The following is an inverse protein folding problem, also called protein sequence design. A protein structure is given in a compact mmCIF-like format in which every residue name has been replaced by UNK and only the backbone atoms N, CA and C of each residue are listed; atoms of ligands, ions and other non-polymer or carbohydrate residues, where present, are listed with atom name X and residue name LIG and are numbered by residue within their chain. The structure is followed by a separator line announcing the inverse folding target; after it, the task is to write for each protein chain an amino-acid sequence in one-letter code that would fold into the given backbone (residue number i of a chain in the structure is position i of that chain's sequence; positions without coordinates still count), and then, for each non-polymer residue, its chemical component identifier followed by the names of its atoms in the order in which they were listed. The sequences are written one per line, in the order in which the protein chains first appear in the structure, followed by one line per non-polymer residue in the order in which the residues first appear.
data_IF_885558481344
#
_entry.id   IF_885558481344
#
_cell.length_a   1.000
_cell.length_b   1.000
_cell.length_c   1.000
_cell.angle_alpha   90.00
_cell.angle_beta   90.00
_cell.angle_gamma   90.00
#
_symmetry.space_group_name_H-M   'P 1'
#
loop_
_entity.id
_entity.type
_entity.pdbx_description
1 polymer ?
#
# COMPACT_ATOMS: atom_id res chain seq x y z
N UNK A 1 -9.58 18.83 18.66
CA UNK A 1 -10.36 19.58 17.24
C UNK A 1 -8.99 19.84 16.81
N UNK A 2 -8.65 20.09 15.51
CA UNK A 2 -7.44 20.16 14.15
C UNK A 2 -6.26 21.65 15.04
N UNK A 3 -6.91 22.42 15.72
CA UNK A 3 -5.96 23.53 16.64
C UNK A 3 -4.64 22.66 17.40
N UNK A 4 -5.16 20.89 17.82
CA UNK A 4 -4.05 20.52 18.51
C UNK A 4 -2.93 20.01 17.72
N UNK A 5 -3.04 20.35 16.16
CA UNK A 5 -1.66 19.99 15.41
C UNK A 5 -0.78 21.44 15.14
N UNK A 6 -1.32 22.53 15.27
CA UNK A 6 -1.16 23.89 15.38
C UNK A 6 0.10 24.16 16.30
N UNK A 7 0.34 23.48 17.96
CA UNK A 7 0.18 23.11 18.90
C UNK A 7 0.91 21.45 19.39
N UNK A 8 1.63 20.89 18.43
CA UNK A 8 1.38 19.37 19.05
C UNK A 8 1.78 18.75 20.06
N UNK A 9 2.67 19.43 20.66
CA UNK A 9 3.50 18.72 21.88
C UNK A 9 2.89 18.19 22.77
N UNK A 10 2.04 18.68 23.40
CA UNK A 10 0.66 18.56 24.50
C UNK A 10 0.21 16.97 24.47
N UNK A 11 -0.03 16.81 22.79
CA UNK A 11 -1.12 15.53 22.24
C UNK A 11 -0.23 14.91 22.00
N UNK A 12 0.99 15.02 21.19
CA UNK A 12 1.94 13.94 21.38
C UNK A 12 2.79 13.46 22.41
N UNK A 13 2.79 14.18 23.17
CA UNK A 13 3.44 13.20 24.70
C UNK A 13 2.48 12.89 25.24
N UNK A 14 0.86 12.61 25.18
CA UNK A 14 -0.12 11.87 25.49
C UNK A 14 0.30 10.46 25.13
N UNK A 15 0.37 10.73 23.68
CA UNK A 15 0.30 9.89 22.76
C UNK A 15 1.97 8.91 22.97
N UNK A 16 2.70 9.61 23.21
CA UNK A 16 4.27 8.76 23.95
C UNK A 16 3.50 8.11 25.31
N UNK A 17 3.02 8.98 26.08
CA UNK A 17 3.03 8.24 27.89
C UNK A 17 2.12 6.90 27.67
N UNK A 18 1.04 7.26 26.76
CA UNK A 18 -0.07 6.18 26.37
C UNK A 18 0.19 4.86 25.92
N UNK A 19 1.87 4.68 25.03
CA UNK A 19 2.13 3.76 24.15
C UNK A 19 1.52 3.42 22.65
N UNK A 20 0.80 5.22 22.60
CA UNK A 20 0.07 4.77 21.17
C UNK A 20 0.98 5.39 20.13
N UNK A 21 2.29 4.51 20.05
CA UNK A 21 3.53 4.91 18.91
C UNK A 21 2.60 4.13 17.27
N UNK A 22 2.51 5.04 16.62
CA UNK A 22 1.77 4.23 15.45
C UNK A 22 2.69 2.91 14.88
N UNK A 23 1.86 2.42 14.10
CA UNK A 23 2.56 1.35 13.60
C UNK A 23 3.53 2.32 12.36
N UNK A 24 4.89 1.34 12.28
CA UNK A 24 6.47 1.89 11.40
C UNK A 24 6.89 3.16 11.82
N UNK A 25 6.90 3.57 13.28
CA UNK A 25 7.16 4.97 13.42
C UNK A 25 7.87 4.21 14.57
N UNK A 26 9.42 5.32 14.00
CA UNK A 26 10.52 4.85 14.71
C UNK A 26 9.95 6.00 16.12
N UNK A 27 9.98 5.86 17.19
CA UNK A 27 9.96 6.66 18.23
C UNK A 27 11.45 6.67 18.82
N UNK A 28 12.44 7.67 18.76
CA UNK A 28 13.75 7.81 18.86
C UNK A 28 13.39 8.39 20.50
N UNK A 29 13.68 8.00 21.51
CA UNK A 29 12.88 8.27 23.03
C UNK A 29 14.42 9.17 23.36
N UNK A 30 15.47 9.40 22.35
CA UNK A 30 16.18 10.05 22.95
C UNK A 30 16.43 11.56 22.37
N UNK A 31 15.74 12.00 21.24
CA UNK A 31 16.29 13.15 20.39
C UNK A 31 14.66 13.88 20.67
N UNK A 32 15.44 15.75 20.61
CA UNK A 32 13.63 16.31 20.22
C UNK A 32 12.97 16.15 18.85
N UNK A 33 11.98 15.49 18.77
CA UNK A 33 11.18 15.65 17.60
C UNK A 33 10.59 16.99 17.13
N UNK A 34 11.00 17.44 16.11
CA UNK A 34 10.58 18.23 15.34
C UNK A 34 8.97 18.37 15.56
N UNK A 35 8.42 19.92 15.33
CA UNK A 35 6.86 20.13 15.40
C UNK A 35 6.46 19.91 14.53
N UNK A 36 6.91 19.31 13.21
CA UNK A 36 6.22 18.55 12.31
C UNK A 36 6.27 17.20 12.06
N UNK A 37 7.17 16.33 13.08
CA UNK A 37 6.86 14.71 12.99
C UNK A 37 6.10 14.35 13.82
N UNK A 38 6.72 15.80 15.02
CA UNK A 38 5.11 15.47 16.11
C UNK A 38 3.66 15.63 15.71
N UNK A 39 3.55 15.99 14.67
CA UNK A 39 2.31 16.73 14.21
C UNK A 39 1.91 14.89 13.07
N UNK A 40 2.90 14.85 12.34
CA UNK A 40 2.72 13.48 11.38
C UNK A 40 2.56 12.05 12.73
N UNK A 41 2.79 12.51 13.71
CA UNK A 41 2.75 11.40 14.59
C UNK A 41 1.36 11.08 15.61
N UNK A 42 0.73 12.54 14.82
CA UNK A 42 -0.54 12.53 15.92
C UNK A 42 -1.54 12.20 14.51
N UNK A 43 -1.60 13.08 12.76
CA UNK A 43 -2.04 12.13 12.03
C UNK A 43 -1.64 10.53 12.02
N UNK A 44 -0.63 9.84 12.23
CA UNK A 44 -0.42 8.94 12.23
C UNK A 44 -1.00 7.62 12.58
N UNK A 45 -1.56 8.08 14.41
CA UNK A 45 -2.49 7.62 15.53
C UNK A 45 -3.95 8.33 14.84
N UNK A 46 -4.58 9.33 14.35
CA UNK A 46 -5.62 9.70 14.17
C UNK A 46 -5.62 8.44 13.00
N UNK A 47 -5.37 8.41 11.97
CA UNK A 47 -5.56 7.43 11.01
C UNK A 47 -5.95 5.50 10.78
N UNK A 48 -4.66 5.11 12.33
CA UNK A 48 -5.10 3.84 12.97
C UNK A 48 -6.01 4.01 12.79
N UNK A 49 -6.67 4.70 13.85
CA UNK A 49 -7.90 4.87 14.25
C UNK A 49 -9.21 5.00 14.11
N UNK A 50 -8.97 5.11 12.39
CA UNK A 50 -9.84 5.23 11.77
C UNK A 50 -10.79 6.27 11.57
N UNK A 51 -9.82 7.62 12.01
CA UNK A 51 -10.41 9.27 12.33
C UNK A 51 -10.29 10.00 11.14
N UNK A 52 -10.55 9.69 10.09
CA UNK A 52 -11.11 9.76 8.75
C UNK A 52 -12.25 10.95 8.58
N UNK A 53 -13.31 11.25 9.43
CA UNK A 53 -13.66 12.78 9.51
C UNK A 53 -13.11 13.94 10.23
N UNK A 54 -12.12 13.08 11.45
CA UNK A 54 -11.25 14.12 11.70
C UNK A 54 -10.11 14.16 10.66
N UNK A 55 -9.69 13.85 10.04
CA UNK A 55 -8.69 14.36 9.10
C UNK A 55 -9.25 14.94 7.81
N UNK A 56 -10.32 14.91 7.40
CA UNK A 56 -11.23 15.73 6.70
C UNK A 56 -11.19 16.94 7.01
N UNK A 57 -11.50 17.42 8.27
CA UNK A 57 -11.91 18.33 9.19
C UNK A 57 -10.92 18.88 9.19
N UNK A 58 -9.67 18.46 9.61
CA UNK A 58 -8.08 19.56 9.29
C UNK A 58 -7.72 19.88 8.10
N UNK A 59 -8.53 18.82 7.07
CA UNK A 59 -7.93 19.55 5.61
C UNK A 59 -9.01 20.72 5.38
N UNK A 60 -10.20 20.67 5.51
CA UNK A 60 -11.08 22.01 5.54
C UNK A 60 -10.42 23.12 6.42
N UNK A 61 -10.24 22.95 7.34
CA UNK A 61 -9.60 24.19 8.27
C UNK A 61 -8.22 24.59 7.78
N UNK A 62 -7.57 24.16 6.90
CA UNK A 62 -5.84 23.93 6.26
C UNK A 62 -6.16 24.76 4.90
N UNK A 63 -7.21 24.20 4.38
CA UNK A 63 -7.37 24.91 2.67
C UNK A 63 -7.16 26.32 2.53
N UNK A 64 -7.52 27.24 3.18
CA UNK A 64 -7.53 28.73 3.46
C UNK A 64 -6.38 29.22 3.59
N UNK A 65 -5.42 28.55 4.16
CA UNK A 65 -4.32 29.33 4.54
C UNK A 65 -4.10 29.59 5.99
N UNK A 66 -5.22 29.57 6.62
CA UNK A 66 -5.19 30.50 7.66
C UNK A 66 -4.28 30.30 8.83
N UNK A 67 -3.93 28.82 8.54
CA UNK A 67 -2.76 28.26 10.00
C UNK A 67 -0.96 27.84 9.18
N UNK A 68 -0.71 28.39 7.74
CA UNK A 68 0.39 28.27 7.23
C UNK A 68 1.42 28.88 7.65
N UNK A 69 1.55 29.75 8.69
CA UNK A 69 2.43 30.47 9.21
C UNK A 69 3.07 29.59 10.39
N UNK A 70 1.88 28.39 10.58
CA UNK A 70 2.42 27.20 11.79
C UNK A 70 2.94 26.03 11.20
N UNK A 71 2.81 26.12 9.45
CA UNK A 71 3.08 24.87 9.14
C UNK A 71 1.66 23.80 8.66
N UNK A 72 1.04 24.42 9.23
CA UNK A 72 -0.60 23.77 8.73
C UNK A 72 -1.06 24.38 7.59
N UNK A 73 -0.69 23.37 6.46
CA UNK A 73 -1.46 23.55 5.48
C UNK A 73 -2.26 22.83 4.52
N UNK A 74 -2.60 22.69 3.46
CA UNK A 74 -3.54 21.66 2.62
C UNK A 74 -1.99 20.60 2.21
N UNK A 75 -1.43 21.42 1.55
CA UNK A 75 -0.38 20.52 0.79
C UNK A 75 0.32 19.56 1.97
N UNK A 76 0.58 20.37 2.87
CA UNK A 76 1.28 19.05 4.12
C UNK A 76 0.76 18.01 3.90
N UNK A 77 -0.84 18.27 4.66
CA UNK A 77 -1.58 16.88 5.02
C UNK A 77 -1.53 16.14 3.71
N UNK A 78 -1.94 16.55 1.86
CA UNK A 78 -1.21 15.75 0.97
C UNK A 78 -0.20 14.96 1.26
N UNK A 79 0.67 15.84 1.19
CA UNK A 79 2.26 15.29 1.14
C UNK A 79 2.42 13.99 2.52
N UNK A 80 1.99 14.67 3.76
CA UNK A 80 2.02 13.55 4.51
C UNK A 80 1.32 12.38 4.41
N UNK A 81 -0.30 12.29 4.16
CA UNK A 81 -0.94 11.27 3.67
C UNK A 81 -0.30 10.10 2.66
N UNK A 82 0.03 11.02 1.35
CA UNK A 82 1.12 10.06 0.76
C UNK A 82 2.18 9.13 0.49
N UNK A 83 2.86 10.10 1.79
CA UNK A 83 4.72 9.50 2.61
C UNK A 83 3.74 8.59 3.23
N UNK A 84 2.44 8.81 3.72
CA UNK A 84 2.00 7.31 4.83
C UNK A 84 1.65 6.41 4.00
N UNK A 85 0.98 7.08 2.91
CA UNK A 85 0.68 5.66 1.53
C UNK A 85 1.68 4.79 1.64
N UNK A 86 3.14 5.64 0.84
CA UNK A 86 4.05 4.43 0.89
C UNK A 86 4.80 3.91 1.43
N UNK A 87 4.60 4.41 2.79
CA UNK A 87 5.40 3.13 4.33
C UNK A 87 4.20 2.33 4.09
N UNK A 88 2.80 2.43 4.09
CA UNK A 88 1.93 1.30 4.15
C UNK A 88 2.45 0.46 3.31
N UNK A 89 2.43 0.67 1.99
CA UNK A 89 2.41 -0.02 0.55
C UNK A 89 3.94 -1.05 0.51
N UNK A 90 4.96 -0.25 0.94
CA UNK A 90 6.16 -0.98 1.61
C UNK A 90 6.49 -1.60 2.59
N UNK A 91 5.62 -1.86 3.31
CA UNK A 91 5.08 -2.95 4.73
C UNK A 91 4.38 -4.22 4.18
N UNK A 92 3.13 -3.97 3.34
CA UNK A 92 2.11 -4.68 2.73
C UNK A 92 3.21 -5.75 1.82
N UNK A 93 4.01 -5.42 1.10
CA UNK A 93 5.01 -5.78 0.05
C UNK A 93 5.80 -7.14 0.77
N UNK A 94 6.50 -6.39 1.98
CA UNK A 94 7.14 -7.48 2.36
C UNK A 94 6.42 -8.44 3.39
N UNK A 95 5.07 -8.44 3.71
CA UNK A 95 4.10 -9.35 4.48
C UNK A 95 3.85 -10.20 3.24
N UNK A 96 3.26 -9.54 2.38
CA UNK A 96 2.82 -10.76 0.88
C UNK A 96 3.69 -11.35 0.04
N UNK A 97 5.36 -10.80 0.06
CA UNK A 97 6.25 -11.81 -0.34
C UNK A 97 6.18 -13.20 0.05
N UNK A 98 6.17 -14.08 0.47
CA UNK A 98 5.73 -15.31 1.08
C UNK A 98 4.72 -15.58 0.38
N UNK A 99 3.53 -15.01 -0.27
CA UNK A 99 2.78 -16.04 -1.00
C UNK A 99 3.47 -15.76 -2.69
N UNK A 100 4.73 -15.48 -3.37
CA UNK A 100 4.94 -15.78 -4.21
C UNK A 100 6.34 -15.81 -4.57
N UNK A 101 7.14 -16.40 -3.02
CA UNK A 101 8.63 -16.61 -3.23
C UNK A 101 8.63 -18.55 -3.07
N UNK A 102 7.90 -18.97 -3.36
CA UNK A 102 7.47 -20.55 -3.45
C UNK A 102 7.68 -21.56 -2.24
N UNK A 103 8.18 -20.78 -1.15
CA UNK A 103 8.47 -21.06 0.24
C UNK A 103 7.57 -21.81 1.07
N UNK A 104 6.33 -21.57 0.37
CA UNK A 104 4.52 -22.69 0.73
C UNK A 104 4.45 -22.30 2.22
N UNK A 105 4.91 -21.25 2.27
CA UNK A 105 4.92 -20.25 4.08
C UNK A 105 3.45 -19.74 3.83
N UNK A 106 2.45 -19.65 4.36
CA UNK A 106 1.15 -19.10 4.41
C UNK A 106 1.57 -18.09 5.63
N UNK A 107 0.76 -17.02 5.20
CA UNK A 107 0.95 -15.45 6.59
C UNK A 107 0.54 -16.39 7.61
N UNK A 108 1.45 -16.15 8.65
CA UNK A 108 0.51 -16.23 10.53
C UNK A 108 -0.10 -15.22 10.35
N UNK A 109 -0.96 -15.25 11.52
CA UNK A 109 -2.25 -14.97 11.62
C UNK A 109 -1.90 -13.51 12.38
N UNK A 110 -0.72 -12.80 12.70
CA UNK A 110 -0.24 -11.73 12.92
C UNK A 110 -0.17 -10.79 12.36
N UNK A 111 0.96 -11.18 11.19
CA UNK A 111 0.92 -11.13 9.62
C UNK A 111 -0.67 -10.32 8.96
N UNK A 112 -0.89 -11.78 9.56
CA UNK A 112 -3.01 -11.16 8.22
C UNK A 112 -3.17 -10.20 9.35
N UNK A 113 -2.95 -9.92 10.33
CA UNK A 113 -4.07 -8.68 11.12
C UNK A 113 -3.14 -7.53 10.73
N UNK A 114 -1.59 -7.21 10.72
CA UNK A 114 -0.79 -6.07 10.13
C UNK A 114 -1.61 -6.02 8.81
N UNK A 115 -1.52 -7.07 7.78
CA UNK A 115 -1.59 -6.81 6.53
C UNK A 115 -3.11 -5.94 6.63
N UNK A 116 -4.14 -6.91 7.15
CA UNK A 116 -5.57 -5.74 6.75
C UNK A 116 -5.56 -4.70 7.44
N UNK A 117 -4.78 -4.36 8.55
CA UNK A 117 -4.43 -3.24 9.42
C UNK A 117 -4.02 -1.78 8.24
N UNK A 118 -3.26 -2.52 7.51
CA UNK A 118 -2.54 -1.16 6.59
C UNK A 118 -3.44 -1.25 5.11
N UNK A 119 -4.06 -1.90 4.83
CA UNK A 119 -5.22 -2.46 4.11
C UNK A 119 -6.50 -1.36 4.14
N UNK A 120 -6.73 -1.32 5.69
CA UNK A 120 -7.57 -0.28 6.22
C UNK A 120 -7.18 1.30 6.15
N UNK A 121 -5.73 1.38 6.30
CA UNK A 121 -5.77 2.98 6.56
C UNK A 121 -5.33 3.06 5.45
N UNK A 122 -4.65 2.17 3.97
CA UNK A 122 -4.96 2.69 2.60
C UNK A 122 -6.49 3.45 2.12
N UNK A 123 -7.58 2.44 2.66
CA UNK A 123 -8.68 2.97 2.23
C UNK A 123 -9.50 4.01 2.58
N UNK A 124 -8.82 4.78 4.04
CA UNK A 124 -8.97 5.86 4.81
C UNK A 124 -8.43 6.70 3.99
N UNK A 125 -7.21 6.80 3.55
CA UNK A 125 -6.57 7.44 3.00
C UNK A 125 -6.82 8.02 1.23
N UNK A 126 -7.31 6.55 1.12
CA UNK A 126 -7.98 6.84 -0.48
C UNK A 126 -9.53 8.09 -0.36
N UNK A 127 -10.28 7.44 0.56
CA UNK A 127 -11.14 8.59 1.13
C UNK A 127 -11.08 9.69 1.55
N UNK A 128 -9.92 10.08 2.01
CA UNK A 128 -9.63 11.33 2.08
C UNK A 128 -9.11 12.10 1.01
N UNK A 129 -8.80 11.49 -0.11
CA UNK A 129 -7.85 11.71 -1.12
C UNK A 129 -9.15 12.16 -2.00
N UNK A 130 -10.09 11.53 -2.30
CA UNK A 130 -11.65 12.02 -2.57
C UNK A 130 -12.06 12.31 -2.51
N UNK A 131 -12.29 12.77 -0.73
CA UNK A 131 -12.65 14.45 0.02
C UNK A 131 -12.18 15.35 -0.67
N UNK A 132 -10.78 15.23 -0.70
CA UNK A 132 -9.88 16.87 -0.67
C UNK A 132 -10.25 17.13 -2.38
N UNK A 133 -10.02 16.14 -3.36
CA UNK A 133 -10.27 16.64 -4.49
C UNK A 133 -12.28 16.85 -4.90
N UNK A 134 -13.39 16.10 -4.28
CA UNK A 134 -14.66 16.83 -4.29
C UNK A 134 -14.50 18.34 -3.76
N UNK A 135 -14.05 18.19 -2.59
CA UNK A 135 -14.53 19.48 -2.10
C UNK A 135 -13.27 20.83 -1.85
N UNK A 136 -12.01 20.71 -2.45
CA UNK A 136 -10.95 21.45 -1.68
C UNK A 136 -10.22 20.92 -2.90
N UNK A 137 -10.52 20.89 -4.18
CA UNK A 137 -9.81 21.10 -5.51
C UNK A 137 -9.36 22.60 -5.35
N UNK A 138 -10.15 23.44 -5.56
CA UNK A 138 -9.99 25.38 -6.20
C UNK A 138 -8.71 25.67 -5.04
N UNK A 139 -8.20 24.70 -3.88
CA UNK A 139 -7.06 25.03 -3.11
C UNK A 139 -6.15 24.27 -3.28
N UNK A 140 -6.13 23.64 -4.09
CA UNK A 140 -5.03 23.00 -4.55
C UNK A 140 -3.77 23.07 -5.51
N UNK A 141 -2.67 23.44 -5.54
CA UNK A 141 -1.67 24.40 -5.83
C UNK A 141 -1.47 23.31 -7.39
N UNK A 142 -1.16 21.91 -7.15
CA UNK A 142 -0.57 20.89 -8.36
C UNK A 142 -2.16 20.02 -8.21
N UNK A 143 -3.14 20.17 -9.12
CA UNK A 143 -4.59 19.34 -9.16
C UNK A 143 -4.25 17.78 -9.57
N UNK A 144 -3.28 17.87 -11.04
CA UNK A 144 -3.14 16.95 -11.19
C UNK A 144 -2.11 16.01 -10.72
N UNK A 145 -0.90 15.86 -10.32
CA UNK A 145 -0.47 15.18 -9.28
C UNK A 145 -0.94 14.81 -8.39
N UNK A 146 -1.66 15.63 -7.92
CA UNK A 146 -2.79 14.91 -6.53
C UNK A 146 -4.17 13.77 -7.23
N UNK A 147 -4.56 14.18 -8.32
CA UNK A 147 -5.15 13.05 -9.20
C UNK A 147 -4.46 11.82 -9.27
N UNK A 148 -3.19 11.69 -9.98
CA UNK A 148 -2.36 10.76 -10.21
C UNK A 148 -1.91 10.10 -8.68
N UNK A 149 -1.96 10.64 -7.43
CA UNK A 149 -1.46 10.07 -6.07
C UNK A 149 -2.54 9.14 -5.94
N UNK A 150 -4.34 10.00 -6.12
CA UNK A 150 -5.15 9.28 -5.88
C UNK A 150 -5.53 7.67 -6.39
N UNK A 151 -5.47 8.34 -7.98
CA UNK A 151 -5.65 6.89 -8.93
C UNK A 151 -4.67 5.70 -8.40
N UNK A 152 -3.49 5.79 -8.22
CA UNK A 152 -2.17 5.17 -7.56
C UNK A 152 -2.47 4.49 -6.04
N UNK A 153 -3.01 5.21 -5.26
CA UNK A 153 -3.15 4.50 -4.16
C UNK A 153 -4.57 3.75 -4.08
N UNK A 154 -5.52 4.25 -4.77
CA UNK A 154 -6.75 3.28 -5.32
C UNK A 154 -6.05 1.93 -6.02
N UNK A 155 -5.32 2.24 -6.86
CA UNK A 155 -4.76 0.86 -7.42
C UNK A 155 -4.23 0.03 -6.76
N UNK A 156 -3.06 0.47 -5.73
CA UNK A 156 -2.46 -0.56 -4.71
C UNK A 156 -3.17 -0.84 -3.41
N UNK A 157 -4.41 -0.29 -3.27
CA UNK A 157 -5.63 -0.97 -1.73
C UNK A 157 -6.05 -2.00 -2.72
N UNK A 158 -6.68 -1.64 -4.35
CA UNK A 158 -6.95 -3.18 -4.67
C UNK A 158 -6.12 -3.90 -4.98
N UNK A 159 -5.43 -3.60 -5.07
CA UNK A 159 -4.22 -4.81 -4.90
C UNK A 159 -3.95 -5.50 -3.93
N UNK A 160 -4.14 -5.19 -2.72
CA UNK A 160 -4.10 -5.92 -1.66
C UNK A 160 -5.02 -6.29 -0.96
N UNK A 161 -6.26 -5.67 -1.31
CA UNK A 161 -7.92 -6.23 -0.86
C UNK A 161 -8.03 -7.70 -2.14
N UNK A 162 -7.30 -7.51 -3.19
CA UNK A 162 -7.30 -8.90 -4.16
C UNK A 162 -6.51 -9.94 -3.46
N UNK A 163 -5.09 -9.76 -3.02
CA UNK A 163 -4.53 -10.29 -2.27
C UNK A 163 -4.56 -11.29 -1.28
N UNK A 164 -5.21 -10.47 -0.72
CA UNK A 164 -6.20 -10.61 0.88
C UNK A 164 -6.89 -11.49 0.66
N UNK A 165 -7.73 -11.38 -0.41
CA UNK A 165 -9.07 -12.29 -0.82
C UNK A 165 -8.62 -13.52 -0.67
N UNK A 166 -7.27 -13.50 -2.17
CA UNK A 166 -6.81 -14.98 -2.47
C UNK A 166 -6.30 -15.25 -1.85
N UNK A 167 -6.03 -15.32 -0.37
CA UNK A 167 -5.23 -15.64 0.92
C UNK A 167 -6.56 -16.47 1.44
N UNK A 168 -7.72 -15.36 1.75
CA UNK A 168 -9.20 -16.24 2.32
C UNK A 168 -9.17 -17.50 1.50
N UNK A 169 -9.28 -17.17 0.48
CA UNK A 169 -9.94 -18.39 -0.16
C UNK A 169 -9.05 -20.07 -0.59
N UNK A 170 -7.89 -20.22 -0.43
CA UNK A 170 -6.78 -20.70 -0.36
C UNK A 170 -5.84 -20.84 -1.71
N UNK A 171 -6.51 -19.65 -2.46
CA UNK A 171 -6.02 -19.42 -3.68
C UNK A 171 -3.99 -19.01 -4.03
N UNK A 172 -3.62 -18.16 -2.55
CA UNK A 172 -2.39 -18.17 -2.04
C UNK A 172 -2.22 -18.30 -0.67
N UNK A 173 -0.91 -18.95 -0.54
CA UNK A 173 0.19 -19.45 -1.47
C UNK A 173 -0.12 -20.16 -2.11
N UNK A 174 0.38 -20.42 -3.81
CA UNK A 174 0.09 -21.78 -4.07
C UNK A 174 1.35 -22.56 -3.55
N UNK A 175 0.69 -24.03 -4.11
CA UNK A 175 1.37 -25.09 -3.68
C UNK A 175 2.23 -26.21 -4.80
N UNK A 176 3.32 -26.99 -4.46
CA UNK A 176 3.60 -28.14 -5.42
C UNK A 176 2.53 -28.82 -5.50
N UNK A 177 2.64 -29.23 -6.84
CA UNK A 177 1.24 -30.04 -7.77
C UNK A 177 1.25 -31.46 -6.68
N UNK A 178 2.59 -31.89 -5.95
CA UNK A 178 2.65 -33.29 -5.37
C UNK A 178 2.15 -32.92 -4.09
N UNK A 179 1.85 -31.67 -3.67
CA UNK A 179 1.44 -31.88 -2.01
C UNK A 179 -0.59 -31.32 -2.27
N UNK A 180 -0.62 -31.22 -3.67
CA UNK A 180 -2.19 -31.17 -3.80
C UNK A 180 -2.85 -32.60 -3.43
N UNK A 181 -3.94 -32.67 -2.99
CA UNK A 181 -4.48 -31.26 -2.04
C UNK A 181 -4.29 -30.89 -0.73
N UNK A 182 -3.22 -29.99 -0.61
CA UNK A 182 -2.67 -29.31 0.68
C UNK A 182 -3.99 -28.76 2.01
N UNK A 183 -4.38 -29.63 2.28
CA UNK A 183 -5.52 -28.94 3.50
C UNK A 183 -4.89 -27.64 4.34
N UNK A 184 -5.14 -26.68 5.68
CA UNK A 184 -4.91 -25.97 6.31
C UNK A 184 -5.52 -26.40 7.32
N UNK A 185 -5.59 -26.25 8.87
CA UNK A 185 -5.96 -25.84 9.66
C UNK A 185 -7.83 -25.55 9.42
N UNK A 186 -7.91 -24.56 8.50
CA UNK A 186 -9.33 -24.26 8.73
C UNK A 186 -10.23 -24.91 7.29
N UNK A 187 -9.50 -26.20 6.70
CA UNK A 187 -10.01 -27.04 5.73
C UNK A 187 -10.19 -26.07 4.22
N UNK A 188 -9.31 -25.07 4.30
CA UNK A 188 -9.10 -24.75 2.61
C UNK A 188 -7.74 -25.01 2.12
N UNK A 189 -8.36 -25.87 0.87
CA UNK A 189 -7.28 -26.60 -0.09
C UNK A 189 -6.49 -25.15 -1.33
N UNK A 190 -5.12 -25.70 -0.74
CA UNK A 190 -4.28 -24.90 -1.38
C UNK A 190 -4.25 -25.02 -3.02
N UNK A 191 -4.49 -23.89 -3.79
CA UNK A 191 -4.26 -23.87 -5.54
C UNK A 191 -2.68 -24.47 -5.84
N UNK A 192 -2.74 -25.55 -6.61
CA UNK A 192 -1.28 -26.22 -7.02
C UNK A 192 -1.27 -25.20 -8.28
N UNK A 193 0.32 -25.12 -8.27
CA UNK A 193 1.17 -24.18 -9.59
C UNK A 193 1.48 -25.28 -10.64
N UNK A 194 1.31 -25.52 -11.80
CA UNK A 194 1.60 -25.95 -12.54
C UNK A 194 2.81 -25.21 -13.47
N UNK A 195 3.78 -25.57 -12.78
CA UNK A 195 5.28 -24.86 -12.66
C UNK A 195 5.85 -25.89 -14.83
N UNK A 196 5.52 -26.86 -14.74
CA UNK A 196 5.98 -27.85 -15.27
C UNK A 196 5.46 -27.66 -16.76
N UNK A 197 4.10 -27.61 -16.80
CA UNK A 197 3.16 -27.88 -18.11
C UNK A 197 3.20 -26.04 -18.46
N UNK A 198 3.46 -25.41 -17.73
CA UNK A 198 3.69 -23.61 -18.17
C UNK A 198 5.02 -23.72 -18.66
N UNK A 199 5.97 -24.12 -18.54
CA UNK A 199 7.42 -24.36 -18.82
C UNK A 199 7.61 -25.01 -19.96
N UNK A 200 7.19 -26.16 -20.27
CA UNK A 200 6.86 -26.66 -21.36
C UNK A 200 5.62 -25.85 -22.69
N UNK A 201 5.09 -25.33 -22.37
CA UNK A 201 3.88 -24.33 -23.26
C UNK A 201 4.78 -23.03 -23.36
N UNK A 202 5.14 -22.72 -22.26
CA UNK A 202 5.83 -21.29 -22.95
C UNK A 202 7.39 -21.65 -23.53
N UNK A 203 8.04 -22.86 -23.75
CA UNK A 203 9.34 -23.34 -24.59
C UNK A 203 8.57 -23.35 -25.68
N UNK A 204 7.99 -24.31 -26.34
CA UNK A 204 6.77 -24.88 -27.46
C UNK A 204 6.50 -23.35 -28.02
N UNK A 205 5.92 -22.65 -27.95
CA UNK A 205 5.93 -20.82 -28.09
C UNK A 205 6.98 -20.27 -28.17
N UNK A 206 7.88 -20.17 -27.72
CA UNK A 206 9.05 -19.47 -27.93
C UNK A 206 9.74 -20.36 -28.91
N UNK A 207 9.70 -21.59 -29.26
CA UNK A 207 10.51 -22.24 -30.66
C UNK A 207 9.61 -21.82 -31.74
N UNK A 208 8.48 -21.76 -31.82
CA UNK A 208 7.22 -21.40 -32.80
C UNK A 208 7.68 -20.07 -32.86
N UNK A 209 7.48 -19.08 -32.41
CA UNK A 209 8.02 -17.41 -33.16
C UNK A 209 8.99 -17.44 -33.09
N UNK A 210 10.18 -18.35 -32.77
CA UNK A 210 11.58 -18.04 -33.16
C UNK A 210 11.97 -18.60 -34.77
N UNK A 211 10.70 -19.72 -35.24
CA UNK A 211 10.51 -19.89 -36.60
C UNK A 211 10.14 -18.79 -37.34
N UNK A 212 8.84 -17.72 -37.05
CA UNK A 212 8.46 -17.22 -37.98
C UNK A 212 8.77 -15.31 -37.72
N UNK A 213 9.74 -15.31 -36.72
CA UNK A 213 10.45 -13.56 -36.50
C UNK A 213 12.05 -14.20 -37.73
N UNK A 214 12.45 -15.26 -38.04
CA UNK A 214 13.15 -15.11 -39.09
C UNK A 214 12.88 -14.82 -40.50
N UNK A 215 11.38 -14.79 -40.62
CA UNK A 215 10.90 -14.59 -41.69
C UNK A 215 10.00 -13.23 -41.85
N UNK A 216 9.72 -12.66 -40.70
CA UNK A 216 8.96 -11.12 -41.42
C UNK A 216 9.17 -10.55 -39.98
N UNK A 217 9.87 -10.76 -38.85
CA UNK A 217 9.73 -9.12 -37.79
C UNK A 217 11.51 -8.85 -37.48
N UNK A 218 11.15 -7.28 -37.46
CA UNK A 218 12.57 -6.69 -37.50
C UNK A 218 12.68 -6.45 -35.49
N UNK A 219 12.10 -6.33 -34.96
CA UNK A 219 12.05 -5.75 -33.64
C UNK A 219 12.80 -6.65 -32.41
N UNK A 220 13.52 -5.89 -31.66
CA UNK A 220 14.58 -6.67 -30.69
C UNK A 220 13.10 -7.33 -29.76
N UNK A 221 12.37 -6.45 -29.39
CA UNK A 221 11.19 -7.06 -28.32
C UNK A 221 10.80 -8.71 -28.12
N UNK A 222 10.85 -9.27 -27.61
CA UNK A 222 10.22 -10.42 -27.47
C UNK A 222 8.47 -10.15 -27.65
N UNK A 223 8.21 -11.39 -28.48
CA UNK A 223 6.77 -11.21 -28.45
C UNK A 223 5.88 -11.59 -27.64
N UNK A 224 6.32 -12.63 -26.76
CA UNK A 224 5.73 -13.27 -25.13
C UNK A 224 6.11 -12.17 -24.32
N UNK A 225 4.45 -11.70 -24.01
CA UNK A 225 4.71 -10.52 -22.79
C UNK A 225 5.66 -11.20 -21.21
N UNK A 226 5.46 -12.37 -21.40
CA UNK A 226 6.37 -12.93 -20.19
C UNK A 226 7.65 -12.62 -19.92
N UNK A 227 8.00 -13.02 -21.21
CA UNK A 227 9.73 -12.83 -21.36
C UNK A 227 9.97 -11.13 -21.43
N UNK A 228 8.88 -10.34 -21.46
CA UNK A 228 9.42 -8.90 -21.52
C UNK A 228 9.13 -8.55 -19.89
N UNK A 229 8.34 -9.71 -19.54
CA UNK A 229 8.34 -9.02 -18.14
C UNK A 229 10.00 -9.69 -16.80
N UNK A 230 10.39 -10.30 -17.39
CA UNK A 230 11.58 -11.15 -16.77
C UNK A 230 12.74 -10.57 -17.62
N UNK A 231 12.30 -9.69 -18.77
CA UNK A 231 14.37 -9.16 -19.17
C UNK A 231 13.97 -8.06 -18.61
N UNK A 232 12.64 -6.76 -18.58
CA UNK A 232 12.74 -5.53 -17.72
C UNK A 232 12.34 -5.68 -16.22
N UNK A 233 13.58 -6.51 -16.07
CA UNK A 233 13.61 -6.28 -14.23
C UNK A 233 14.66 -5.52 -13.67
#
# INVERSE_FOLDING_TARGET
GPLCLIRPSDVYRQIVTLGLTPLFTEASSHVQVSTETQREIILNVALEHQLLGWLCKCASEWANGSFSSAGCSLDFLISWAFHRAIVLKTHCDRYCTPLFDYSQLRLDNNTSILLNSCIRQMNNLSAFYSYVLDNLSGFISNLELVVEQQTSLKMVSIYFEVLQWLVNVGLLPECHPSTYPRVDCADRVSAPYPVQELTEYYNKKRAQLQMLTKETFISSDSLLFIDNLVNNK
#
